data_IF_319945743113
#
_entry.id   IF_319945743113
#
_cell.length_a   1.000
_cell.length_b   1.000
_cell.length_c   1.000
_cell.angle_alpha   90.00
_cell.angle_beta   90.00
_cell.angle_gamma   90.00
#
_symmetry.space_group_name_H-M   'P 1'
#
loop_
_entity.id
_entity.type
_entity.pdbx_description
1 polymer ?
#
# COMPACT_ATOMS: atom_id res chain seq x y z
N UNK A 1 45.94 -16.68 -13.39
CA UNK A 1 46.85 -16.00 -12.34
C UNK A 1 47.73 -14.96 -13.14
N UNK A 2 47.16 -13.85 -12.88
CA UNK A 2 48.14 -12.65 -13.45
C UNK A 2 49.77 -12.99 -12.48
N UNK A 3 50.91 -13.27 -12.90
CA UNK A 3 52.11 -13.15 -12.49
C UNK A 3 52.61 -12.02 -11.91
N UNK A 4 52.81 -11.14 -12.86
CA UNK A 4 53.04 -9.75 -12.56
C UNK A 4 51.71 -8.73 -11.26
N UNK A 5 50.45 -8.97 -11.33
CA UNK A 5 49.51 -9.36 -9.96
C UNK A 5 50.51 -9.23 -8.56
N UNK A 6 50.28 -11.20 -8.79
CA UNK A 6 50.98 -12.13 -7.55
C UNK A 6 51.94 -11.45 -7.16
N UNK A 7 53.16 -10.53 -7.77
CA UNK A 7 54.43 -10.38 -7.62
C UNK A 7 54.69 -9.08 -6.76
N UNK A 8 53.71 -7.92 -7.77
CA UNK A 8 53.56 -6.89 -7.11
C UNK A 8 53.06 -6.67 -5.70
N UNK A 9 52.11 -7.61 -5.64
CA UNK A 9 51.30 -8.11 -3.89
C UNK A 9 52.68 -8.71 -2.85
N UNK A 10 53.44 -9.15 -3.49
CA UNK A 10 54.22 -10.01 -2.62
C UNK A 10 55.17 -8.65 -2.44
N UNK A 11 55.75 -8.33 -3.51
CA UNK A 11 56.85 -6.84 -3.26
C UNK A 11 56.25 -5.98 -2.05
N UNK A 12 54.73 -5.84 -2.36
CA UNK A 12 54.26 -4.84 -1.11
C UNK A 12 53.90 -5.23 0.42
N UNK A 13 53.40 -6.43 0.65
CA UNK A 13 53.41 -7.32 1.90
C UNK A 13 54.96 -7.52 2.02
N UNK A 14 55.54 -7.62 1.75
CA UNK A 14 57.09 -7.34 2.29
C UNK A 14 57.62 -6.35 2.49
N UNK A 15 57.56 -4.93 1.92
CA UNK A 15 57.87 -3.70 2.42
C UNK A 15 56.75 -3.35 3.35
N UNK A 16 55.62 -3.66 3.59
CA UNK A 16 54.46 -3.29 4.13
C UNK A 16 55.11 -3.89 6.06
N UNK A 17 55.63 -4.98 5.65
CA UNK A 17 56.54 -5.56 7.30
C UNK A 17 58.08 -5.43 6.93
N UNK A 18 58.25 -3.99 6.30
CA UNK A 18 60.41 -3.77 6.80
C UNK A 18 61.10 -4.87 6.06
N UNK A 19 60.92 -5.88 5.51
CA UNK A 19 61.85 -6.65 5.46
C UNK A 19 62.56 -6.43 3.91
N UNK A 20 63.80 -7.19 4.23
CA UNK A 20 64.62 -6.67 2.85
C UNK A 20 64.42 -8.42 1.40
N UNK A 21 64.66 -8.31 0.20
CA UNK A 21 64.19 -9.32 -0.70
C UNK A 21 65.21 -10.63 0.37
N UNK A 22 66.64 -10.05 0.90
CA UNK A 22 67.03 -11.44 1.38
C UNK A 22 66.54 -11.96 2.68
N UNK A 23 66.17 -10.83 3.78
CA UNK A 23 65.04 -11.78 4.73
C UNK A 23 64.12 -12.43 4.40
N UNK A 24 63.12 -12.16 3.76
CA UNK A 24 62.30 -12.98 2.95
C UNK A 24 62.67 -14.02 2.71
N UNK A 25 64.01 -14.20 1.67
CA UNK A 25 64.46 -15.66 1.45
C UNK A 25 64.76 -16.62 2.26
N UNK A 26 65.66 -15.52 3.48
CA UNK A 26 65.80 -16.47 4.36
C UNK A 26 65.08 -16.87 5.25
N UNK A 27 63.77 -16.64 5.48
CA UNK A 27 62.77 -17.02 6.06
C UNK A 27 62.05 -17.74 5.38
N UNK A 28 62.19 -18.25 4.09
CA UNK A 28 61.52 -19.41 3.60
C UNK A 28 62.59 -20.19 2.33
N UNK A 29 63.69 -20.22 3.25
CA UNK A 29 64.71 -21.26 2.76
C UNK A 29 65.13 -20.71 1.05
N UNK A 30 65.05 -20.09 0.44
CA UNK A 30 64.86 -19.72 -0.92
C UNK A 30 65.89 -18.11 -0.83
N UNK A 31 66.96 -18.62 -2.45
CA UNK A 31 67.55 -17.60 -2.18
C UNK A 31 67.09 -15.93 -3.07
N UNK A 32 67.79 -14.87 -2.51
CA UNK A 32 67.32 -13.52 -3.01
C UNK A 32 66.99 -13.36 -4.02
N UNK A 33 67.72 -14.11 -5.45
CA UNK A 33 67.54 -13.94 -6.85
C UNK A 33 65.63 -14.40 -6.79
N UNK A 34 65.20 -15.91 -6.12
CA UNK A 34 64.23 -16.29 -6.17
C UNK A 34 62.95 -15.77 -6.16
N UNK A 35 62.76 -14.72 -4.38
CA UNK A 35 62.14 -13.66 -4.47
C UNK A 35 62.45 -12.60 -5.48
N UNK A 36 63.32 -11.78 -6.14
CA UNK A 36 63.14 -10.78 -7.07
C UNK A 36 62.50 -11.01 -8.22
N UNK A 37 62.60 -12.43 -8.51
CA UNK A 37 61.89 -13.28 -9.86
C UNK A 37 60.08 -13.16 -9.54
N UNK A 38 59.93 -13.62 -8.23
CA UNK A 38 58.70 -13.43 -7.77
C UNK A 38 57.80 -12.15 -7.98
N UNK A 39 58.86 -10.98 -7.59
CA UNK A 39 58.49 -9.76 -7.44
C UNK A 39 58.29 -9.03 -8.68
N UNK A 40 59.10 -9.36 -9.53
CA UNK A 40 58.81 -8.97 -10.96
C UNK A 40 58.33 -9.80 -11.68
N UNK A 41 57.16 -10.61 -11.52
CA UNK A 41 56.35 -11.18 -12.23
C UNK A 41 57.27 -12.56 -13.50
N UNK A 42 58.26 -12.38 -13.33
CA UNK A 42 59.27 -13.04 -14.53
C UNK A 42 59.47 -15.05 -13.15
N UNK A 43 58.68 -15.40 -12.60
CA UNK A 43 58.55 -16.71 -11.96
C UNK A 43 57.77 -16.36 -10.88
N UNK A 44 57.36 -17.93 -10.60
CA UNK A 44 56.26 -17.56 -9.65
C UNK A 44 56.89 -18.63 -8.30
N UNK A 45 56.52 -18.20 -7.08
CA UNK A 45 56.63 -19.44 -5.81
C UNK A 45 56.75 -21.00 -6.81
N UNK A 46 56.96 -21.87 -5.58
CA UNK A 46 56.78 -23.22 -5.57
C UNK A 46 55.68 -23.54 -4.79
N UNK A 47 54.74 -24.26 -5.58
CA UNK A 47 53.08 -24.98 -4.55
C UNK A 47 53.26 -25.31 -3.02
N UNK A 48 54.80 -25.64 -3.38
CA UNK A 48 55.17 -25.82 -1.85
C UNK A 48 55.42 -24.50 -0.70
N UNK A 49 56.52 -23.70 -0.87
CA UNK A 49 56.44 -22.50 -0.92
C UNK A 49 55.36 -21.82 -0.30
N UNK A 50 54.24 -22.07 -1.38
CA UNK A 50 53.32 -20.89 -1.09
C UNK A 50 52.54 -20.74 -0.36
N UNK A 51 52.26 -22.02 1.14
CA UNK A 51 51.96 -21.99 2.22
C UNK A 51 52.54 -20.89 3.05
N UNK A 52 53.96 -21.51 3.45
CA UNK A 52 54.92 -20.57 3.63
C UNK A 52 54.81 -19.43 3.62
N UNK A 53 55.03 -18.69 2.79
CA UNK A 53 55.14 -17.59 2.09
C UNK A 53 53.99 -17.02 2.16
N UNK A 54 52.54 -17.37 2.07
CA UNK A 54 51.16 -16.56 2.80
C UNK A 54 51.47 -16.87 4.74
N UNK A 55 51.98 -17.57 5.09
CA UNK A 55 51.94 -17.31 6.54
C UNK A 55 53.13 -16.04 6.85
N UNK A 56 54.33 -16.25 6.24
CA UNK A 56 55.06 -15.00 6.62
C UNK A 56 54.81 -13.74 6.20
N UNK A 57 53.58 -13.68 5.36
CA UNK A 57 53.44 -12.36 4.64
C UNK A 57 51.84 -11.82 5.73
N UNK A 58 51.40 -12.86 6.18
CA UNK A 58 50.09 -13.00 6.98
C UNK A 58 48.73 -12.69 6.22
N UNK A 59 48.61 -13.42 5.03
CA UNK A 59 47.56 -13.41 3.82
C UNK A 59 47.22 -15.10 3.79
N UNK A 60 45.81 -15.62 3.63
CA UNK A 60 45.71 -16.77 3.35
C UNK A 60 46.38 -17.17 1.69
N UNK A 61 46.53 -18.58 1.45
CA UNK A 61 46.89 -18.89 0.10
C UNK A 61 46.07 -18.14 -1.21
N UNK A 62 44.91 -18.16 -0.46
CA UNK A 62 43.92 -17.57 -1.74
C UNK A 62 44.13 -16.15 -1.90
N UNK A 63 44.33 -15.63 -0.63
CA UNK A 63 44.89 -14.06 -1.05
C UNK A 63 45.81 -13.69 -1.92
N UNK A 64 46.92 -14.16 -1.45
CA UNK A 64 48.07 -14.71 -2.13
C UNK A 64 47.92 -14.85 -3.57
N UNK A 65 47.46 -15.73 -3.94
CA UNK A 65 47.20 -15.83 -5.56
C UNK A 65 46.60 -15.70 -6.49
N UNK A 66 45.11 -14.49 -5.32
CA UNK A 66 44.78 -13.54 -6.56
C UNK A 66 45.08 -12.43 -6.24
N UNK A 67 46.39 -12.32 -5.35
CA UNK A 67 46.94 -10.93 -5.71
C UNK A 67 46.32 -9.61 -5.12
N UNK A 68 45.32 -10.11 -4.17
CA UNK A 68 44.66 -9.13 -3.60
C UNK A 68 44.18 -9.47 -2.38
N UNK A 69 44.42 -8.78 -1.14
CA UNK A 69 43.62 -8.98 0.23
C UNK A 69 41.84 -8.95 -0.04
N UNK A 70 41.34 -9.99 -0.50
CA UNK A 70 40.18 -10.06 -0.03
C UNK A 70 39.78 -10.41 1.78
N UNK A 71 39.21 -8.66 1.76
CA UNK A 71 38.88 -8.72 2.84
C UNK A 71 37.74 -9.86 3.55
N UNK A 72 38.01 -10.30 4.16
CA UNK A 72 37.07 -11.13 4.71
C UNK A 72 35.88 -10.58 5.42
N UNK A 73 34.56 -10.79 5.17
CA UNK A 73 33.13 -10.58 5.74
C UNK A 73 32.49 -8.84 5.92
N UNK A 74 32.96 -8.27 4.81
CA UNK A 74 32.19 -6.98 5.11
C UNK A 74 31.16 -7.45 3.70
N UNK A 75 31.55 -7.14 2.43
CA UNK A 75 30.95 -7.08 1.35
C UNK A 75 30.12 -8.40 1.08
N UNK A 76 30.38 -9.85 1.01
CA UNK A 76 30.29 -10.98 0.97
C UNK A 76 28.65 -10.85 1.85
N UNK A 77 28.97 -10.85 3.37
CA UNK A 77 27.72 -10.81 3.88
C UNK A 77 26.90 -9.78 3.85
N UNK A 78 26.87 -8.31 3.48
CA UNK A 78 26.00 -7.82 2.83
C UNK A 78 25.27 -7.91 1.87
N UNK A 79 26.05 -8.89 0.70
CA UNK A 79 25.14 -8.59 -0.23
C UNK A 79 24.33 -10.29 0.36
N UNK A 80 24.41 -11.15 0.69
CA UNK A 80 23.62 -12.68 1.06
C UNK A 80 22.72 -11.74 2.14
N UNK A 81 23.08 -10.62 2.87
CA UNK A 81 22.26 -10.15 3.36
C UNK A 81 21.17 -9.44 2.70
N UNK A 82 21.43 -8.53 2.11
CA UNK A 82 20.50 -8.00 0.90
C UNK A 82 19.71 -9.21 0.03
N UNK A 83 20.27 -10.21 -0.45
CA UNK A 83 19.37 -11.21 -1.07
C UNK A 83 18.54 -11.47 -0.30
N UNK A 84 19.05 -12.15 0.84
CA UNK A 84 17.75 -12.36 1.77
C UNK A 84 16.58 -11.87 2.21
N UNK A 85 17.09 -10.22 2.52
CA UNK A 85 15.95 -9.60 2.48
C UNK A 85 15.14 -9.13 1.57
N UNK A 86 15.62 -9.40 -0.09
CA UNK A 86 15.03 -9.49 -0.97
C UNK A 86 13.73 -10.53 -1.09
N UNK A 87 14.29 -11.49 -0.77
CA UNK A 87 13.29 -13.04 -1.34
C UNK A 87 12.20 -13.09 0.02
N UNK A 88 12.80 -12.19 1.55
CA UNK A 88 11.89 -11.62 2.64
C UNK A 88 10.80 -10.76 1.74
N UNK A 89 11.24 -9.88 1.53
CA UNK A 89 10.30 -8.94 0.25
C UNK A 89 9.62 -9.08 -0.73
N UNK A 90 9.83 -10.29 -1.06
CA UNK A 90 8.63 -11.26 -2.11
C UNK A 90 8.04 -12.08 -1.55
N UNK A 91 8.63 -12.81 -0.59
CA UNK A 91 7.85 -13.94 0.55
C UNK A 91 6.40 -12.78 1.21
N UNK A 92 6.82 -11.99 1.62
CA UNK A 92 6.12 -11.26 1.96
C UNK A 92 5.22 -10.51 1.21
N UNK A 93 5.41 -9.82 0.22
CA UNK A 93 4.24 -9.42 -0.85
C UNK A 93 2.93 -10.43 -1.27
N UNK A 94 3.80 -11.86 -1.85
CA UNK A 94 2.98 -12.78 -2.18
C UNK A 94 2.18 -13.30 -1.06
N UNK A 95 2.71 -13.26 0.49
CA UNK A 95 1.92 -13.95 1.75
C UNK A 95 0.27 -12.62 1.50
N UNK A 96 1.09 -11.42 2.03
CA UNK A 96 0.03 -10.40 1.74
C UNK A 96 -0.79 -10.13 0.56
N UNK A 97 -0.72 -10.41 -0.80
CA UNK A 97 -1.71 -10.91 -1.96
C UNK A 97 -2.64 -11.71 -1.48
N UNK A 98 -1.57 -12.92 -1.18
CA UNK A 98 -2.69 -14.27 -1.11
C UNK A 98 -4.24 -13.97 -0.06
N UNK A 99 -3.23 -13.54 1.44
CA UNK A 99 -4.35 -12.87 2.31
C UNK A 99 -5.62 -12.04 1.90
N UNK A 100 -4.95 -11.67 1.26
CA UNK A 100 -6.24 -10.24 0.46
C UNK A 100 -7.09 -10.84 -0.67
N UNK A 101 -6.78 -12.05 -0.84
CA UNK A 101 -7.57 -12.49 -2.17
C UNK A 101 -8.48 -13.69 -1.33
N UNK A 102 -8.02 -14.13 -0.24
CA UNK A 102 -8.63 -15.15 0.47
C UNK A 102 -9.94 -14.62 1.23
N UNK A 103 -9.47 -13.22 1.96
CA UNK A 103 -10.85 -12.12 2.13
C UNK A 103 -11.81 -11.94 1.07
N UNK A 104 -11.64 -11.38 0.13
CA UNK A 104 -12.34 -11.53 -0.87
C UNK A 104 -13.03 -12.16 -1.19
N UNK A 105 -12.73 -13.58 -1.67
CA UNK A 105 -13.55 -14.94 -1.78
C UNK A 105 -14.54 -14.81 -0.74
N UNK A 106 -14.18 -14.88 0.91
CA UNK A 106 -14.96 -15.53 1.54
C UNK A 106 -16.13 -14.25 1.51
N UNK A 107 -15.65 -12.67 1.54
CA UNK A 107 -16.74 -11.73 1.80
C UNK A 107 -17.44 -11.83 0.33
N UNK A 108 -17.26 -12.26 -1.02
CA UNK A 108 -17.79 -12.65 -2.35
C UNK A 108 -18.85 -13.97 -2.11
N UNK A 109 -18.01 -15.11 -1.58
CA UNK A 109 -19.20 -16.11 -1.00
C UNK A 109 -20.26 -15.85 -0.12
N UNK A 110 -20.42 -15.15 0.74
CA UNK A 110 -21.10 -14.61 1.98
C UNK A 110 -22.33 -13.84 1.13
N UNK A 111 -21.87 -13.04 0.19
CA UNK A 111 -22.69 -11.96 -0.67
C UNK A 111 -23.71 -12.78 -1.82
N UNK A 112 -23.30 -14.42 -2.14
CA UNK A 112 -23.51 -14.76 -3.23
C UNK A 112 -24.71 -15.55 -2.35
N UNK A 113 -24.41 -16.02 -1.55
CA UNK A 113 -25.25 -16.80 -0.47
C UNK A 113 -26.19 -15.86 0.13
N UNK A 114 -25.71 -14.67 0.47
CA UNK A 114 -26.86 -13.88 0.50
C UNK A 114 -28.10 -13.44 -0.55
N UNK A 115 -27.86 -13.45 -1.76
CA UNK A 115 -28.43 -13.35 -2.63
C UNK A 115 -29.27 -14.47 -3.48
N UNK A 116 -28.75 -15.63 -2.83
CA UNK A 116 -29.68 -16.83 -3.43
C UNK A 116 -30.47 -16.89 -2.23
N UNK A 117 -30.25 -16.81 -1.04
CA UNK A 117 -31.21 -16.63 0.49
C UNK A 117 -32.13 -15.89 0.19
N UNK A 118 -32.39 -15.00 -0.31
CA UNK A 118 -33.29 -13.75 -0.47
C UNK A 118 -33.96 -14.30 -1.62
N UNK A 119 -33.64 -14.91 -2.29
CA UNK A 119 -34.25 -14.99 -4.05
C UNK A 119 -34.90 -16.59 -3.81
N UNK A 120 -34.39 -17.21 -3.20
CA UNK A 120 -35.03 -19.42 -2.87
C UNK A 120 -36.59 -18.25 -1.74
N UNK A 121 -36.27 -17.37 -0.75
CA UNK A 121 -37.23 -17.03 0.26
C UNK A 121 -38.83 -16.68 -0.48
N UNK A 122 -38.13 -15.57 -1.79
CA UNK A 122 -38.88 -15.01 -2.43
C UNK A 122 -39.87 -15.81 -3.59
N UNK A 123 -39.63 -16.96 -3.98
CA UNK A 123 -39.76 -17.75 -4.82
C UNK A 123 -40.45 -18.74 -3.94
N UNK A 124 -40.47 -19.26 -2.64
CA UNK A 124 -40.97 -20.30 -1.80
C UNK A 124 -42.61 -19.69 -1.60
N UNK A 125 -42.46 -18.04 -1.38
CA UNK A 125 -43.42 -17.50 -0.65
C UNK A 125 -44.46 -16.87 -2.01
N UNK A 126 -44.10 -16.26 -3.04
CA UNK A 126 -44.35 -15.50 -4.57
C UNK A 126 -44.94 -16.90 -5.47
N UNK A 127 -43.93 -17.57 -5.51
CA UNK A 127 -43.71 -18.04 -7.03
C UNK A 127 -43.34 -17.46 -8.13
N UNK A 128 -42.65 -16.49 -7.85
CA UNK A 128 -42.01 -15.54 -8.46
C UNK A 128 -41.03 -14.33 -7.77
N UNK A 129 -40.27 -13.38 -8.69
CA UNK A 129 -39.76 -12.73 -8.70
C UNK A 129 -40.02 -11.44 -8.36
N UNK A 130 -40.50 -10.99 -7.28
CA UNK A 130 -40.75 -9.56 -7.01
C UNK A 130 -39.96 -9.04 -6.33
N UNK A 131 -40.29 -9.25 -4.92
CA UNK A 131 -39.24 -7.89 -3.72
C UNK A 131 -37.34 -8.71 -3.56
N UNK A 132 -37.58 -9.86 -4.05
CA UNK A 132 -36.15 -10.18 -4.28
C UNK A 132 -35.41 -9.29 -4.97
N UNK A 133 -36.04 -8.55 -5.71
CA UNK A 133 -34.61 -7.90 -6.65
C UNK A 133 -34.46 -6.78 -6.02
N UNK A 134 -35.12 -6.15 -5.30
CA UNK A 134 -34.60 -4.68 -4.30
C UNK A 134 -32.85 -5.57 -3.49
N UNK A 135 -33.34 -5.96 -2.75
CA UNK A 135 -31.75 -6.79 -1.82
C UNK A 135 -31.16 -6.93 -3.25
N UNK A 136 -31.29 -7.75 -4.07
CA UNK A 136 -30.37 -8.23 -5.20
C UNK A 136 -29.85 -7.22 -5.78
N UNK A 137 -30.09 -5.77 -6.10
CA UNK A 137 -29.46 -4.84 -6.79
C UNK A 137 -28.38 -4.43 -5.95
N UNK A 138 -29.40 -4.27 -4.39
CA UNK A 138 -28.28 -3.43 -3.49
C UNK A 138 -27.18 -3.80 -2.95
N UNK A 139 -27.57 -5.49 -2.67
CA UNK A 139 -26.03 -6.40 -2.23
C UNK A 139 -25.44 -6.23 -3.85
N UNK A 140 -25.38 -6.17 -4.81
CA UNK A 140 -24.30 -6.31 -6.20
C UNK A 140 -23.57 -4.80 -6.57
N UNK A 141 -24.14 -4.01 -5.75
CA UNK A 141 -23.30 -2.34 -5.47
C UNK A 141 -22.20 -2.47 -4.50
N UNK A 142 -22.86 -3.35 -3.28
CA UNK A 142 -22.17 -3.42 -2.08
C UNK A 142 -20.88 -4.34 -2.73
N UNK A 143 -20.73 -4.99 -3.44
CA UNK A 143 -19.97 -5.86 -3.75
C UNK A 143 -19.00 -5.74 -4.83
N UNK A 144 -19.69 -4.67 -6.07
CA UNK A 144 -18.83 -4.02 -6.91
C UNK A 144 -18.27 -2.99 -5.98
N UNK A 145 -18.25 -2.02 -5.44
CA UNK A 145 -17.85 -1.02 -4.38
C UNK A 145 -16.64 -2.23 -3.65
N UNK A 146 -16.68 -2.90 -2.81
CA UNK A 146 -15.72 -3.55 -2.14
C UNK A 146 -14.66 -3.91 -3.11
N UNK A 147 -15.16 -4.57 -4.59
CA UNK A 147 -13.57 -4.91 -5.01
C UNK A 147 -12.83 -4.08 -5.64
N UNK A 148 -12.72 -2.72 -5.71
CA UNK A 148 -11.66 -1.50 -6.06
C UNK A 148 -10.89 -1.10 -4.62
N UNK A 149 -11.50 -1.46 -3.39
CA UNK A 149 -11.25 -1.09 -2.22
C UNK A 149 -9.91 -2.05 -1.46
N UNK A 150 -10.42 -3.49 -1.96
CA UNK A 150 -9.25 -4.54 -1.75
C UNK A 150 -8.06 -4.89 -2.70
N UNK A 151 -8.98 -4.49 -3.92
CA UNK A 151 -7.81 -4.86 -5.23
C UNK A 151 -6.99 -3.60 -5.61
N UNK A 152 -7.53 -2.57 -5.67
CA UNK A 152 -6.30 -1.48 -6.05
C UNK A 152 -5.22 -0.56 -4.79
N UNK A 153 -4.57 -0.25 -5.10
CA UNK A 153 -2.96 0.27 -4.06
C UNK A 153 -3.30 1.46 -3.63
N UNK A 154 -3.65 2.10 -4.99
CA UNK A 154 -3.53 4.21 -5.22
C UNK A 154 -4.77 4.04 -5.58
N UNK A 155 -5.45 5.39 -5.64
CA UNK A 155 -6.83 6.25 -5.72
C UNK A 155 -8.08 5.21 -5.23
N UNK A 156 -7.93 3.77 -4.73
CA UNK A 156 -8.82 2.85 -4.04
C UNK A 156 -10.03 3.58 -3.69
N UNK A 157 -9.83 4.81 -2.68
CA UNK A 157 -10.87 5.02 -2.31
C UNK A 157 -11.80 6.10 -3.71
N UNK A 158 -11.64 6.97 -4.27
CA UNK A 158 -11.88 7.91 -5.16
C UNK A 158 -12.64 6.50 -6.05
N UNK A 159 -12.18 5.57 -6.80
CA UNK A 159 -12.67 4.48 -7.51
C UNK A 159 -13.62 4.08 -7.20
N UNK A 160 -13.70 3.75 -5.77
CA UNK A 160 -14.85 3.05 -5.02
C UNK A 160 -15.96 4.32 -4.87
N UNK A 161 -15.88 5.08 -4.80
CA UNK A 161 -17.14 6.07 -4.27
C UNK A 161 -17.39 6.38 -5.97
N UNK A 162 -16.82 6.26 -7.23
CA UNK A 162 -17.06 6.66 -8.69
C UNK A 162 -17.89 5.50 -8.83
N UNK A 163 -17.06 4.59 -8.48
CA UNK A 163 -18.33 2.95 -8.90
C UNK A 163 -19.65 3.06 -8.16
N UNK A 164 -19.46 3.68 -7.07
CA UNK A 164 -20.86 3.80 -6.16
C UNK A 164 -21.82 4.82 -6.97
N UNK A 165 -21.42 5.81 -7.20
CA UNK A 165 -21.84 6.95 -7.86
C UNK A 165 -22.52 6.77 -9.43
N UNK A 166 -21.51 5.93 -9.63
CA UNK A 166 -22.34 5.51 -11.26
C UNK A 166 -23.53 4.28 -10.88
N UNK A 167 -23.59 3.51 -10.18
CA UNK A 167 -24.48 2.17 -9.77
C UNK A 167 -25.44 2.52 -9.31
N UNK A 168 -25.72 3.71 -8.42
CA UNK A 168 -27.17 4.42 -7.70
C UNK A 168 -28.31 4.45 -8.97
N UNK A 169 -27.58 5.60 -10.19
CA UNK A 169 -28.40 5.32 -11.22
C UNK A 169 -29.21 4.50 -11.84
N UNK A 170 -28.53 3.63 -13.04
CA UNK A 170 -29.21 2.42 -12.25
C UNK A 170 -30.32 1.33 -11.55
N UNK A 171 -29.61 1.71 -10.50
CA UNK A 171 -30.39 0.97 -9.02
C UNK A 171 -31.70 1.71 -9.09
N UNK A 172 -31.63 3.07 -9.03
CA UNK A 172 -32.95 4.12 -8.85
C UNK A 172 -34.05 3.48 -10.27
N UNK A 173 -33.68 3.37 -11.78
CA UNK A 173 -34.46 3.23 -12.30
C UNK A 173 -34.59 1.72 -12.07
N UNK A 174 -34.27 0.59 -12.00
CA UNK A 174 -34.46 -0.64 -11.36
C UNK A 174 -35.68 -0.51 -10.44
N UNK A 175 -35.60 0.36 -8.98
CA UNK A 175 -36.43 0.13 -8.47
C UNK A 175 -37.64 0.72 -8.71
N UNK A 176 -38.01 1.88 -9.76
CA UNK A 176 -38.84 2.12 -10.85
C UNK A 176 -39.29 1.16 -11.24
N UNK A 177 -38.95 0.34 -12.05
CA UNK A 177 -39.32 -0.76 -13.42
C UNK A 177 -39.60 -1.73 -12.24
N UNK A 178 -39.53 -2.15 -11.27
CA UNK A 178 -40.33 -3.09 -10.13
C UNK A 178 -41.23 -2.89 -9.51
N UNK A 179 -41.38 -1.69 -9.04
CA UNK A 179 -42.38 -0.57 -7.97
C UNK A 179 -43.68 -0.71 -9.32
N UNK A 180 -43.40 -0.44 -10.35
CA UNK A 180 -44.36 -0.42 -11.60
C UNK A 180 -44.94 0.99 -11.20
N UNK A 181 -44.51 1.76 -10.89
CA UNK A 181 -45.18 3.09 -10.71
C UNK A 181 -44.38 4.28 -11.75
N UNK A 182 -44.52 4.67 -12.70
CA UNK A 182 -44.13 5.53 -13.37
C UNK A 182 -43.50 6.86 -13.02
N UNK A 183 -42.45 7.61 -13.14
CA UNK A 183 -42.07 8.44 -12.98
C UNK A 183 -41.97 9.51 -11.87
N UNK A 184 -41.63 8.48 -10.87
CA UNK A 184 -41.14 9.12 -9.61
C UNK A 184 -39.66 9.67 -9.34
N UNK A 185 -38.97 8.63 -10.42
CA UNK A 185 -37.23 9.08 -10.51
C UNK A 185 -36.80 10.10 -10.94
N UNK A 186 -37.11 10.08 -12.05
CA UNK A 186 -37.08 12.12 -12.55
C UNK A 186 -36.97 12.80 -12.27
N UNK A 187 -38.22 12.92 -11.49
CA UNK A 187 -38.36 14.15 -10.92
C UNK A 187 -37.86 14.32 -9.43
N UNK A 188 -37.77 13.06 -8.68
CA UNK A 188 -37.80 13.16 -6.96
C UNK A 188 -36.24 12.66 -6.88
N UNK A 189 -35.68 11.57 -7.72
CA UNK A 189 -34.67 10.67 -7.09
C UNK A 189 -33.58 10.82 -7.76
N UNK A 190 -33.43 11.48 -8.70
CA UNK A 190 -32.57 11.76 -9.44
C UNK A 190 -31.68 12.73 -9.37
N UNK A 191 -32.37 14.49 -8.68
CA UNK A 191 -32.05 15.25 -8.66
C UNK A 191 -31.30 15.32 -6.84
N UNK A 192 -32.01 14.36 -6.09
CA UNK A 192 -31.58 14.16 -4.90
C UNK A 192 -30.54 13.24 -4.64
N UNK A 193 -30.35 12.10 -5.99
CA UNK A 193 -28.90 11.61 -6.40
C UNK A 193 -27.92 12.26 -6.65
N UNK A 194 -27.77 13.16 -7.36
CA UNK A 194 -26.83 14.16 -8.21
C UNK A 194 -26.60 14.98 -7.02
N UNK A 195 -27.40 15.68 -6.24
CA UNK A 195 -26.92 16.56 -5.25
C UNK A 195 -25.84 15.69 -4.07
N UNK A 196 -26.48 14.66 -3.78
CA UNK A 196 -25.84 13.64 -3.00
C UNK A 196 -24.10 13.24 -3.28
N UNK A 197 -24.33 12.92 -4.50
CA UNK A 197 -22.93 12.14 -4.88
C UNK A 197 -22.19 13.81 -5.24
N UNK A 198 -22.55 14.86 -5.97
CA UNK A 198 -21.42 16.08 -6.00
C UNK A 198 -21.21 16.40 -4.28
N UNK A 199 -22.13 16.18 -3.35
CA UNK A 199 -21.54 16.78 -1.43
C UNK A 199 -20.67 16.13 -1.47
N UNK A 200 -20.96 14.67 -1.46
CA UNK A 200 -19.75 13.19 -1.42
C UNK A 200 -18.19 13.55 -1.69
N UNK A 201 -18.29 13.73 -3.55
CA UNK A 201 -17.08 14.30 -4.14
C UNK A 201 -16.28 15.81 -3.52
N UNK A 202 -17.16 16.41 -3.26
CA UNK A 202 -16.91 17.51 -2.21
C UNK A 202 -16.08 17.38 -1.29
N UNK A 203 -16.65 16.37 -0.15
CA UNK A 203 -16.18 15.97 1.00
C UNK A 203 -14.90 15.12 0.93
N UNK A 204 -14.71 14.25 -0.49
CA UNK A 204 -13.42 13.56 -0.52
C UNK A 204 -12.03 14.42 -0.89
N UNK A 205 -12.35 15.32 -1.82
CA UNK A 205 -11.63 15.93 -2.31
C UNK A 205 -11.00 17.10 -0.92
N UNK A 206 -11.89 17.30 -0.11
CA UNK A 206 -11.21 18.23 1.05
C UNK A 206 -10.75 17.11 2.12
N UNK A 207 -10.69 15.72 2.28
CA UNK A 207 -10.35 14.92 2.42
C UNK A 207 -9.53 14.00 2.28
N UNK A 208 -9.07 14.29 0.99
CA UNK A 208 -7.71 13.79 0.26
C UNK A 208 -6.71 15.26 -0.06
N UNK A 209 -6.98 16.40 -0.36
CA UNK A 209 -6.56 17.41 -1.02
C UNK A 209 -6.31 18.36 0.35
N UNK A 210 -7.03 19.06 1.31
CA UNK A 210 -6.48 19.59 2.20
C UNK A 210 -5.51 18.98 3.11
N UNK A 211 -4.50 20.17 3.65
CA UNK A 211 -3.47 19.99 4.68
C UNK A 211 -4.60 20.11 6.19
N UNK A 212 -5.89 20.27 6.15
CA UNK A 212 -6.46 20.75 7.27
C UNK A 212 -6.52 19.27 8.55
N UNK A 213 -6.66 19.46 9.75
CA UNK A 213 -6.93 18.45 10.19
C UNK A 213 -8.27 17.75 10.17
N UNK A 214 -8.18 16.40 10.02
CA UNK A 214 -9.32 15.55 9.80
C UNK A 214 -10.68 15.59 10.42
N UNK A 215 -10.30 16.53 12.42
CA UNK A 215 -11.49 16.84 12.75
C UNK A 215 -12.40 17.79 12.18
N UNK A 216 -11.59 19.11 11.50
CA UNK A 216 -12.19 19.70 11.41
C UNK A 216 -13.40 19.60 9.86
N UNK A 217 -12.46 18.61 8.77
CA UNK A 217 -12.91 17.95 7.71
C UNK A 217 -14.39 17.20 8.07
N UNK A 218 -14.07 17.09 9.65
CA UNK A 218 -15.83 15.98 9.76
C UNK A 218 -16.62 17.28 9.99
N UNK A 219 -16.56 17.98 10.57
CA UNK A 219 -17.07 19.16 11.20
C UNK A 219 -17.69 20.03 9.88
N UNK A 220 -17.11 19.92 8.86
CA UNK A 220 -17.46 20.61 7.64
C UNK A 220 -18.49 20.05 6.50
N UNK A 221 -17.97 18.39 6.63
CA UNK A 221 -18.84 17.31 6.45
C UNK A 221 -20.25 17.30 6.85
N UNK A 222 -20.76 17.51 8.31
CA UNK A 222 -21.47 17.59 8.82
C UNK A 222 -22.68 18.72 8.83
N UNK A 223 -21.26 20.28 8.03
CA UNK A 223 -22.47 21.49 7.79
C UNK A 223 -22.67 21.26 6.42
N UNK A 224 -22.44 20.84 5.52
CA UNK A 224 -22.38 19.93 4.31
C UNK A 224 -23.86 19.50 3.80
N UNK A 225 -23.51 17.96 4.71
CA UNK A 225 -25.03 16.88 4.80
C UNK A 225 -26.07 17.75 5.52
N UNK A 226 -25.48 18.08 6.58
CA UNK A 226 -26.83 18.20 7.45
C UNK A 226 -27.65 19.36 7.40
N UNK A 227 -27.35 20.52 6.40
CA UNK A 227 -27.35 21.72 6.04
C UNK A 227 -27.99 21.87 4.74
N UNK A 228 -26.94 22.34 4.26
CA UNK A 228 -27.11 22.15 2.00
C UNK A 228 -27.68 20.92 1.84
N UNK A 229 -27.51 19.70 2.17
CA UNK A 229 -28.19 18.61 1.34
C UNK A 229 -29.76 18.88 2.16
N UNK A 230 -30.13 18.72 3.07
CA UNK A 230 -31.60 19.04 4.20
C UNK A 230 -32.21 19.85 3.36
N UNK A 231 -31.57 21.23 3.40
CA UNK A 231 -32.57 21.97 2.58
C UNK A 231 -33.24 22.14 1.33
N UNK A 232 -32.16 21.63 0.53
CA UNK A 232 -32.51 21.31 -0.81
C UNK A 232 -33.11 19.94 -0.93
N UNK A 233 -33.24 19.29 -0.39
CA UNK A 233 -34.05 18.14 0.09
C UNK A 233 -35.65 18.41 0.67
N UNK A 234 -35.65 19.76 1.22
CA UNK A 234 -36.74 19.81 1.44
C UNK A 234 -37.57 20.98 0.90
N UNK A 235 -36.85 21.63 -0.05
CA UNK A 235 -37.31 22.41 -1.31
C UNK A 235 -38.16 21.35 -2.21
N UNK A 236 -36.95 19.79 -2.98
CA UNK A 236 -37.70 19.28 -3.89
C UNK A 236 -38.91 18.19 -3.59
N UNK A 237 -38.38 18.18 -2.43
CA UNK A 237 -39.58 17.42 -1.72
C UNK A 237 -41.11 18.38 -1.67
N UNK A 238 -40.81 19.38 -1.17
CA UNK A 238 -41.75 20.75 -1.12
C UNK A 238 -42.29 20.42 -2.45
N UNK A 239 -41.88 20.82 -2.91
CA UNK A 239 -42.43 20.93 -4.79
C UNK A 239 -43.07 19.93 -5.40
N UNK A 240 -42.65 18.74 -4.98
CA UNK A 240 -43.39 17.34 -5.36
C UNK A 240 -44.44 16.80 -4.91
N UNK A 241 -44.68 16.72 -3.46
CA UNK A 241 -45.51 16.86 -2.04
C UNK A 241 -46.77 17.93 -1.95
N UNK A 242 -46.77 18.73 -2.59
CA UNK A 242 -47.13 19.96 -2.78
C UNK A 242 -47.65 19.86 -0.98
N UNK A 243 -47.05 19.75 0.06
CA UNK A 243 -46.71 20.41 1.53
C UNK A 243 -45.60 21.04 2.02
N UNK A 244 -45.77 21.67 2.81
CA UNK A 244 -45.33 22.93 3.49
C UNK A 244 -43.90 22.42 4.41
N UNK A 245 -42.69 22.90 4.17
CA UNK A 245 -41.97 22.45 4.69
C UNK A 245 -41.93 22.31 6.48
N UNK A 246 -41.56 21.10 6.60
CA UNK A 246 -41.66 20.89 8.07
C UNK A 246 -40.63 21.35 8.93
N UNK A 247 -41.34 21.17 10.30
CA UNK A 247 -40.31 21.77 11.33
C UNK A 247 -39.19 20.60 11.49
N UNK A 248 -38.96 19.55 11.20
CA UNK A 248 -38.25 18.62 11.07
C UNK A 248 -36.90 18.80 10.69
N UNK A 249 -37.01 19.48 9.31
CA UNK A 249 -35.81 20.38 8.27
C UNK A 249 -34.92 21.45 9.61
N UNK A 250 -35.85 22.12 9.96
CA UNK A 250 -35.22 23.16 10.90
C UNK A 250 -34.52 22.37 12.02
N UNK A 251 -35.26 21.36 12.53
CA UNK A 251 -34.64 20.36 13.71
C UNK A 251 -33.18 19.79 13.51
N UNK A 252 -33.01 19.20 12.23
CA UNK A 252 -32.08 18.61 11.77
C UNK A 252 -31.14 19.33 11.32
N UNK A 253 -31.68 20.59 10.87
CA UNK A 253 -30.32 21.50 10.65
C UNK A 253 -29.60 22.15 11.67
N UNK A 254 -30.43 22.27 12.57
CA UNK A 254 -29.75 22.58 14.33
C UNK A 254 -29.26 21.42 14.44
N UNK A 255 -29.37 20.49 14.57
CA UNK A 255 -28.38 19.40 15.03
C UNK A 255 -27.60 19.24 14.45
N UNK A 256 -27.11 19.23 13.53
CA UNK A 256 -25.89 18.95 12.66
C UNK A 256 -25.00 20.44 12.58
N UNK A 257 -25.63 21.53 13.16
CA UNK A 257 -24.87 22.51 13.28
C UNK A 257 -24.05 22.62 15.19
N UNK A 258 -25.29 21.87 15.85
CA UNK A 258 -24.54 21.71 16.89
C UNK A 258 -23.48 20.81 17.33
N UNK A 259 -23.66 19.52 16.36
CA UNK A 259 -22.89 18.76 16.37
C UNK A 259 -21.29 18.97 15.61
N UNK A 260 -21.47 19.49 14.37
CA UNK A 260 -20.28 20.65 14.00
C UNK A 260 -19.65 21.29 14.88
N UNK A 261 -20.16 22.25 15.87
CA UNK A 261 -19.91 23.26 16.68
C UNK A 261 -18.74 22.33 17.93
N UNK A 262 -19.88 21.15 18.61
CA UNK A 262 -18.79 20.17 19.05
C UNK A 262 -17.82 19.76 19.13
N UNK A 263 -17.95 18.92 18.04
CA UNK A 263 -16.85 18.53 17.09
C UNK A 263 -15.13 19.42 16.96
N UNK A 264 -15.48 21.09 16.74
CA UNK A 264 -14.87 21.80 16.39
C UNK A 264 -13.97 22.16 17.93
N UNK A 265 -14.95 22.41 19.10
CA UNK A 265 -14.90 23.01 20.76
C UNK A 265 -13.96 21.88 20.77
N UNK A 266 -14.14 20.40 20.68
CA UNK A 266 -13.37 19.39 21.21
C UNK A 266 -11.93 19.41 20.58
N UNK A 267 -11.73 19.80 19.14
CA UNK A 267 -10.31 19.62 18.39
C UNK A 267 -9.78 20.94 19.11
N UNK A 268 -10.64 21.99 19.17
CA UNK A 268 -10.22 23.67 19.87
C UNK A 268 -8.94 23.14 21.04
N UNK A 269 -9.93 22.19 22.12
CA UNK A 269 -9.18 22.20 23.22
C UNK A 269 -8.21 20.76 23.36
N UNK A 270 -8.27 19.92 22.28
CA UNK A 270 -6.94 19.36 22.01
C UNK A 270 -5.99 19.84 21.42
N UNK A 271 -6.05 20.60 20.66
CA UNK A 271 -5.39 21.39 19.93
C UNK A 271 -4.34 22.59 20.94
N UNK A 272 -5.00 23.19 22.15
CA UNK A 272 -4.54 23.93 23.22
C UNK A 272 -3.86 22.65 24.04
N UNK A 273 -4.17 21.59 24.56
CA UNK A 273 -3.36 20.91 25.74
C UNK A 273 -2.26 19.95 24.67
N UNK A 274 -2.34 20.18 23.33
CA UNK A 274 -1.12 19.48 22.87
C UNK A 274 0.08 20.52 22.50
N UNK A 275 0.18 21.65 22.61
CA UNK A 275 0.75 23.04 22.82
C UNK A 275 1.69 23.78 24.35
N UNK A 276 0.64 23.25 25.20
CA UNK A 276 1.26 23.54 26.73
C UNK A 276 2.15 22.09 27.09
#
# INVERSE_FOLDING_TARGET
MDSKKVGSFISELRKKKNMTQQELGNKLNVTNKAVSKWETGDGYPEITTIPALAEVLGVSTSELLNGEIKGKGMNDEKEVVKKFNINLKMINKLKEGNNTNRILFVITSAFLIGIFTCMLCDYLINKAFGWSLYPLGALLIIWLIIIPIFKLKKHRIIISFTVFALSVIPYLFLIEYIAGEKRWVMPLALPIAILSIIALYIVLYLFIYTQIRKLYVTAISFIIFGVGINIALGQIIGEFVNHQQNTSTFINVFLSIFIACIIVMFEYKRTRKSSE
#
